data_IF_669298636766
#
_entry.id   IF_669298636766
#
_cell.length_a   1.000
_cell.length_b   1.000
_cell.length_c   1.000
_cell.angle_alpha   90.00
_cell.angle_beta   90.00
_cell.angle_gamma   90.00
#
_symmetry.space_group_name_H-M   'P 1'
#
loop_
_entity.id
_entity.type
_entity.pdbx_description
1 polymer ?
#
# COMPACT_ATOMS: atom_id res chain seq x y z
N UNK A 1 8.65 9.60 40.33
CA UNK A 1 8.32 7.87 40.15
C UNK A 1 6.92 7.84 40.82
N UNK A 2 6.62 6.91 39.40
CA UNK A 2 5.11 6.62 39.25
C UNK A 2 4.88 5.98 37.84
N UNK A 3 4.83 4.91 38.03
CA UNK A 3 4.68 3.37 36.95
C UNK A 3 3.52 3.72 36.54
N UNK A 4 2.82 4.13 35.33
CA UNK A 4 1.83 4.15 34.58
C UNK A 4 1.82 2.88 33.69
N UNK A 5 0.76 1.99 34.12
CA UNK A 5 0.46 0.70 33.88
C UNK A 5 -0.13 0.39 32.41
N UNK A 6 0.56 -0.48 31.87
CA UNK A 6 0.44 -0.60 30.11
C UNK A 6 -0.47 -1.49 29.60
N UNK A 7 -1.29 -1.78 30.53
CA UNK A 7 -2.96 -2.37 30.76
C UNK A 7 -3.66 -2.39 30.74
N UNK A 8 -4.45 -1.23 30.04
CA UNK A 8 -6.05 -1.01 30.09
C UNK A 8 -6.22 -0.17 28.48
N UNK A 9 -5.67 -1.08 27.65
CA UNK A 9 -5.99 -0.83 25.90
C UNK A 9 -6.13 -2.09 25.26
N UNK A 10 -6.63 -2.57 25.65
CA UNK A 10 -6.88 -4.19 24.55
C UNK A 10 -8.41 -4.93 25.28
N UNK A 11 -9.18 -4.54 26.08
CA UNK A 11 -10.56 -4.85 26.23
C UNK A 11 -11.40 -4.30 25.75
N UNK A 12 -12.08 -4.23 24.74
CA UNK A 12 -13.47 -4.09 24.50
C UNK A 12 -13.30 -4.15 22.49
N UNK A 13 -14.07 -5.56 22.13
CA UNK A 13 -15.01 -5.92 21.02
C UNK A 13 -15.02 -7.17 20.52
N UNK A 14 -15.60 -8.00 21.79
CA UNK A 14 -16.07 -9.30 20.89
C UNK A 14 -17.37 -9.27 21.14
N UNK A 15 -18.08 -8.55 20.31
CA UNK A 15 -19.42 -9.05 20.06
C UNK A 15 -19.56 -9.86 18.67
N UNK A 16 -20.28 -10.99 18.32
CA UNK A 16 -20.30 -12.24 18.12
C UNK A 16 -21.32 -11.33 16.55
N UNK A 17 -20.87 -11.59 15.47
CA UNK A 17 -21.89 -10.91 14.27
C UNK A 17 -22.34 -12.59 13.28
N UNK A 18 -23.34 -12.28 13.61
CA UNK A 18 -24.02 -13.59 12.96
C UNK A 18 -23.77 -13.37 11.83
N UNK A 19 -23.42 -14.55 11.20
CA UNK A 19 -23.51 -15.19 9.51
C UNK A 19 -24.28 -14.99 8.97
N UNK A 20 -24.29 -13.87 8.17
CA UNK A 20 -25.75 -13.80 6.99
C UNK A 20 -24.75 -14.37 5.80
N UNK A 21 -25.43 -15.12 5.01
CA UNK A 21 -24.78 -16.15 3.87
C UNK A 21 -24.91 -15.27 2.94
N UNK A 22 -24.17 -15.19 2.12
CA UNK A 22 -23.87 -14.21 0.91
C UNK A 22 -23.97 -15.16 0.03
N UNK A 23 -25.14 -15.21 -0.88
CA UNK A 23 -25.24 -15.94 -2.25
C UNK A 23 -24.16 -15.64 -2.94
N UNK A 24 -23.36 -17.40 -2.99
CA UNK A 24 -22.57 -17.52 -4.20
C UNK A 24 -22.31 -16.55 -5.91
N UNK A 25 -21.79 -15.37 -5.46
CA UNK A 25 -21.32 -15.05 -6.50
C UNK A 25 -20.28 -16.07 -7.23
N UNK A 26 -20.23 -16.36 -8.01
CA UNK A 26 -19.43 -17.80 -8.61
C UNK A 26 -18.42 -16.78 -8.93
N UNK A 27 -17.20 -17.04 -8.32
CA UNK A 27 -15.74 -16.68 -8.96
C UNK A 27 -15.65 -17.63 -10.55
N UNK A 28 -15.97 -17.07 -11.70
CA UNK A 28 -16.27 -17.10 -12.58
C UNK A 28 -14.27 -17.66 -12.95
N UNK A 29 -13.77 -18.60 -13.29
CA UNK A 29 -12.48 -18.80 -13.44
C UNK A 29 -12.44 -17.13 -14.55
N UNK A 30 -11.36 -17.21 -14.37
CA UNK A 30 -11.02 -15.53 -14.46
C UNK A 30 -10.61 -15.90 -15.72
N UNK A 31 -11.08 -15.93 -17.43
CA UNK A 31 -10.58 -15.87 -18.70
C UNK A 31 -9.23 -15.51 -18.38
N UNK A 32 -8.49 -16.44 -19.38
CA UNK A 32 -7.04 -16.13 -19.72
C UNK A 32 -6.95 -14.48 -20.17
N UNK A 33 -6.60 -14.20 -19.73
CA UNK A 33 -6.16 -12.40 -19.58
C UNK A 33 -5.71 -12.16 -21.13
N UNK A 34 -5.87 -11.39 -22.13
CA UNK A 34 -5.55 -10.68 -23.36
C UNK A 34 -4.26 -11.04 -23.43
N UNK A 35 -3.12 -11.31 -24.23
CA UNK A 35 -1.74 -10.84 -24.54
C UNK A 35 -1.63 -9.84 -23.92
N UNK A 36 -0.76 -9.83 -23.10
CA UNK A 36 -0.12 -8.82 -22.54
C UNK A 36 0.27 -7.13 -23.50
N UNK A 37 -0.61 -6.29 -23.46
CA UNK A 37 0.47 -5.24 -24.64
C UNK A 37 1.94 -5.18 -24.59
N UNK A 38 2.26 -4.87 -25.53
CA UNK A 38 3.94 -4.48 -25.23
C UNK A 38 4.64 -3.69 -24.12
N UNK A 39 4.87 -3.90 -23.12
CA UNK A 39 5.02 -3.09 -22.25
C UNK A 39 6.16 -2.13 -22.46
N UNK A 40 6.12 -1.06 -23.59
CA UNK A 40 6.96 -0.08 -23.24
C UNK A 40 8.00 -0.42 -21.88
N UNK A 41 9.15 -0.55 -21.85
CA UNK A 41 10.29 0.18 -20.96
C UNK A 41 10.41 1.38 -20.87
N UNK A 42 10.44 2.28 -19.70
CA UNK A 42 10.79 3.73 -20.35
C UNK A 42 12.39 3.51 -20.86
N UNK A 43 12.05 4.48 -22.04
CA UNK A 43 13.35 4.32 -23.13
C UNK A 43 14.24 5.34 -22.24
N UNK A 44 15.24 4.68 -21.90
CA UNK A 44 16.99 5.47 -21.25
C UNK A 44 16.89 6.80 -23.20
N UNK A 45 17.03 7.88 -23.43
CA UNK A 45 17.50 8.41 -24.55
C UNK A 45 19.04 8.18 -25.25
N UNK A 46 18.77 7.40 -26.14
CA UNK A 46 20.20 7.02 -26.82
C UNK A 46 20.58 5.88 -26.36
N UNK A 47 20.27 4.91 -25.25
CA UNK A 47 20.50 3.43 -24.72
C UNK A 47 19.65 2.58 -24.87
N UNK A 48 20.25 1.43 -25.89
CA UNK A 48 19.00 0.32 -25.24
C UNK A 48 18.35 0.23 -24.30
N UNK A 49 17.44 -0.59 -24.19
CA UNK A 49 16.53 -0.70 -22.81
C UNK A 49 16.97 -2.14 -22.06
N UNK A 50 17.18 -2.09 -20.49
CA UNK A 50 17.18 -3.56 -20.01
C UNK A 50 16.69 -4.45 -20.34
N UNK A 51 17.14 -5.40 -20.68
CA UNK A 51 16.55 -6.65 -21.06
C UNK A 51 16.86 -7.72 -19.99
N UNK A 52 15.33 -8.81 -19.50
CA UNK A 52 15.75 -9.74 -18.65
C UNK A 52 14.91 -11.06 -19.68
N UNK A 53 16.05 -11.77 -19.39
CA UNK A 53 15.66 -13.59 -20.13
C UNK A 53 16.04 -14.81 -18.88
N UNK A 54 14.77 -14.58 -18.02
CA UNK A 54 14.59 -15.80 -17.28
C UNK A 54 15.38 -15.21 -15.71
N UNK A 55 16.66 -15.43 -15.20
CA UNK A 55 17.41 -14.33 -14.36
C UNK A 55 18.60 -14.30 -14.52
N UNK A 56 18.42 -13.75 -16.14
CA UNK A 56 19.60 -13.06 -16.50
C UNK A 56 19.36 -11.43 -16.63
N UNK A 57 19.89 -10.45 -16.62
CA UNK A 57 19.61 -9.25 -17.15
C UNK A 57 20.69 -8.64 -17.79
N UNK A 58 20.34 -8.21 -19.31
CA UNK A 58 21.26 -8.14 -20.12
C UNK A 58 21.37 -6.32 -19.87
N UNK A 59 22.65 -5.66 -19.52
CA UNK A 59 23.27 -3.98 -19.27
C UNK A 59 23.42 -3.92 -20.67
N UNK A 60 23.06 -2.85 -21.55
CA UNK A 60 23.29 -2.64 -22.80
C UNK A 60 24.67 -1.85 -22.56
N UNK A 61 25.83 -1.35 -23.55
CA UNK A 61 26.74 -0.01 -23.47
C UNK A 61 26.04 1.01 -23.59
N UNK A 62 26.39 1.87 -22.54
CA UNK A 62 25.94 2.97 -23.23
C UNK A 62 26.67 4.57 -21.57
N UNK A 63 26.28 5.89 -22.20
CA UNK A 63 26.30 6.45 -21.14
C UNK A 63 24.63 6.57 -20.37
N UNK A 64 25.08 5.96 -18.74
CA UNK A 64 23.48 6.69 -18.29
C UNK A 64 23.72 7.82 -17.66
N UNK A 65 22.34 9.05 -17.19
CA UNK A 65 22.14 9.77 -16.49
C UNK A 65 21.60 9.27 -15.59
N UNK A 66 21.57 9.22 -14.53
CA UNK A 66 20.97 8.74 -13.27
C UNK A 66 20.80 9.80 -12.50
N UNK A 67 19.70 9.54 -11.37
CA UNK A 67 19.31 10.57 -10.35
C UNK A 67 20.15 11.53 -9.59
N UNK A 68 20.01 12.95 -9.43
CA UNK A 68 21.20 14.29 -8.72
C UNK A 68 22.42 14.50 -10.01
N UNK A 69 21.91 13.85 -11.76
CA UNK A 69 22.80 14.44 -12.76
C UNK A 69 24.37 14.20 -12.77
N UNK A 70 24.46 12.98 -12.32
CA UNK A 70 25.61 11.78 -12.34
C UNK A 70 25.41 11.31 -13.68
N UNK A 71 26.62 11.33 -14.47
CA UNK A 71 26.51 10.07 -15.31
C UNK A 71 27.66 9.13 -15.09
N UNK A 72 27.69 7.94 -15.65
CA UNK A 72 28.18 6.66 -15.88
C UNK A 72 28.56 5.86 -17.10
N UNK A 73 29.37 5.68 -17.42
CA UNK A 73 29.46 4.71 -19.11
C UNK A 73 29.82 3.44 -18.50
N UNK A 74 28.84 2.47 -19.49
CA UNK A 74 28.97 0.94 -19.44
C UNK A 74 29.85 1.09 -20.87
N UNK A 75 31.01 0.75 -20.78
CA UNK A 75 31.86 0.51 -21.50
C UNK A 75 31.46 -0.94 -22.25
N UNK A 76 30.92 -1.95 -22.03
CA UNK A 76 30.89 -2.91 -23.05
C UNK A 76 29.30 -3.11 -22.15
N UNK A 77 28.92 -4.22 -23.15
CA UNK A 77 27.67 -4.96 -22.65
C UNK A 77 27.34 -6.08 -21.75
N UNK A 78 26.67 -6.00 -21.23
CA UNK A 78 27.20 -7.12 -19.64
C UNK A 78 25.75 -7.99 -19.83
N UNK A 79 25.55 -9.33 -19.23
CA UNK A 79 25.20 -10.30 -18.86
C UNK A 79 25.24 -10.15 -17.35
N UNK A 80 24.26 -10.18 -16.52
CA UNK A 80 24.02 -10.68 -14.90
C UNK A 80 23.63 -11.39 -14.34
N UNK A 81 23.71 -12.38 -13.80
CA UNK A 81 22.60 -13.24 -13.00
C UNK A 81 22.03 -12.49 -11.64
N UNK A 82 20.55 -12.58 -11.49
CA UNK A 82 19.73 -12.23 -10.75
C UNK A 82 19.37 -13.86 -9.98
N UNK A 83 19.85 -13.44 -8.75
CA UNK A 83 19.74 -14.45 -7.89
C UNK A 83 18.37 -15.42 -7.56
N UNK A 84 17.86 -16.14 -7.27
CA UNK A 84 16.51 -17.03 -7.63
C UNK A 84 15.64 -16.06 -6.43
N UNK A 85 14.36 -16.61 -6.07
CA UNK A 85 13.47 -15.79 -5.06
C UNK A 85 14.03 -16.65 -3.74
N UNK A 86 14.04 -15.67 -2.58
CA UNK A 86 14.35 -16.67 -1.61
C UNK A 86 13.63 -17.71 -0.74
N UNK A 87 13.37 -18.48 -0.54
CA UNK A 87 12.83 -19.51 0.32
C UNK A 87 12.83 -19.85 1.39
N UNK A 88 12.35 -19.73 2.37
CA UNK A 88 12.41 -19.74 3.98
C UNK A 88 11.44 -20.93 4.50
N UNK A 89 12.08 -22.31 5.40
CA UNK A 89 11.35 -23.29 5.97
C UNK A 89 11.07 -23.36 7.15
N UNK A 90 10.21 -22.76 7.64
CA UNK A 90 9.61 -23.06 9.20
C UNK A 90 9.54 -24.27 9.56
N UNK A 91 9.50 -25.07 10.70
CA UNK A 91 9.79 -26.04 10.92
C UNK A 91 8.91 -25.94 12.22
N UNK A 92 7.55 -27.02 13.14
CA UNK A 92 6.81 -26.99 13.93
C UNK A 92 6.75 -25.49 14.73
N UNK A 93 5.95 -24.78 14.41
CA UNK A 93 5.70 -23.56 14.62
C UNK A 93 4.60 -24.02 15.67
N UNK A 94 4.32 -23.69 16.36
CA UNK A 94 3.46 -23.45 17.44
C UNK A 94 2.14 -22.66 17.44
N UNK A 95 0.73 -23.09 17.26
CA UNK A 95 -0.39 -22.17 16.73
C UNK A 95 -1.48 -22.69 17.38
N UNK A 96 -2.49 -22.18 17.52
CA UNK A 96 -3.70 -23.14 17.82
C UNK A 96 -4.88 -22.55 16.16
N UNK A 97 -5.46 -23.36 16.10
CA UNK A 97 -6.69 -23.32 15.27
C UNK A 97 -7.84 -22.26 14.89
N UNK A 98 -8.04 -21.71 14.67
CA UNK A 98 -9.18 -20.29 14.66
C UNK A 98 -10.67 -21.19 14.56
N UNK A 99 -11.51 -21.05 15.19
CA UNK A 99 -12.99 -21.59 14.92
C UNK A 99 -13.65 -21.30 13.64
N UNK A 100 -13.25 -19.67 13.56
CA UNK A 100 -13.88 -19.55 12.36
C UNK A 100 -13.17 -20.07 10.88
N UNK A 101 -13.82 -20.11 9.52
CA UNK A 101 -13.44 -20.32 8.40
C UNK A 101 -12.35 -19.20 8.19
N UNK A 102 -11.61 -19.42 7.62
CA UNK A 102 -10.55 -18.85 6.67
C UNK A 102 -11.08 -17.80 5.97
N UNK A 103 -10.73 -16.76 5.81
CA UNK A 103 -11.07 -16.01 4.53
C UNK A 103 -10.54 -14.51 4.62
N UNK A 104 -10.56 -13.42 3.44
CA UNK A 104 -10.36 -12.45 3.92
C UNK A 104 -9.09 -12.06 3.83
N UNK A 105 -8.59 -10.88 4.98
CA UNK A 105 -7.08 -10.62 5.08
C UNK A 105 -7.36 -10.51 6.59
N UNK A 106 -8.15 -11.13 7.38
CA UNK A 106 -8.15 -11.43 8.53
C UNK A 106 -8.75 -12.09 9.35
N UNK A 107 -9.59 -13.40 8.97
CA UNK A 107 -10.50 -14.52 9.42
C UNK A 107 -9.55 -15.30 9.50
N UNK A 108 -8.77 -15.99 10.59
CA UNK A 108 -8.59 -17.24 10.74
C UNK A 108 -6.55 -16.87 11.43
N UNK A 109 -6.38 -18.32 12.02
CA UNK A 109 -4.89 -18.00 11.92
C UNK A 109 -3.93 -17.83 11.06
N UNK A 110 -3.16 -16.67 11.61
CA UNK A 110 -1.82 -16.43 10.26
C UNK A 110 -0.45 -17.69 11.09
N UNK A 111 0.27 -17.91 9.70
CA UNK A 111 1.45 -18.50 9.93
C UNK A 111 2.16 -17.50 9.85
N UNK A 112 3.63 -17.60 11.55
CA UNK A 112 4.16 -16.20 11.64
C UNK A 112 5.18 -15.85 11.01
N UNK A 113 5.56 -16.93 9.93
CA UNK A 113 6.69 -16.85 8.83
C UNK A 113 6.45 -15.99 7.29
N UNK A 114 4.74 -16.13 7.14
CA UNK A 114 3.92 -15.65 6.63
C UNK A 114 3.35 -13.69 6.66
N UNK A 115 3.67 -13.69 8.19
CA UNK A 115 3.02 -12.17 8.37
C UNK A 115 3.59 -11.08 8.19
N UNK A 116 3.32 -10.12 7.20
CA UNK A 116 3.25 -9.07 7.13
C UNK A 116 2.73 -7.89 7.85
N UNK A 117 3.19 -7.23 9.14
CA UNK A 117 2.35 -6.60 9.99
C UNK A 117 0.88 -7.18 10.23
N UNK A 118 -0.03 -7.04 10.16
CA UNK A 118 -1.21 -7.60 10.82
C UNK A 118 -2.16 -8.32 9.74
N UNK A 119 -1.60 -8.84 8.73
CA UNK A 119 -1.84 -10.01 7.61
C UNK A 119 -1.02 -10.84 7.59
N UNK A 120 -1.17 -11.77 6.50
CA UNK A 120 -0.40 -12.68 5.77
C UNK A 120 -0.11 -11.96 4.63
N UNK A 121 1.09 -12.24 4.41
CA UNK A 121 1.82 -11.30 2.63
C UNK A 121 1.06 -12.10 1.91
N UNK A 122 0.40 -11.64 0.86
CA UNK A 122 -0.23 -12.14 -0.48
C UNK A 122 0.62 -13.06 -1.30
N UNK A 123 0.43 -14.29 -1.54
CA UNK A 123 1.24 -15.04 -2.04
C UNK A 123 2.44 -15.48 -1.76
N UNK A 124 2.52 -15.06 -0.38
CA UNK A 124 3.89 -15.82 0.14
C UNK A 124 4.17 -17.11 0.32
N UNK A 125 3.01 -17.75 1.24
CA UNK A 125 3.06 -19.28 1.32
C UNK A 125 3.64 -20.03 0.09
N UNK A 126 4.16 -20.75 0.00
CA UNK A 126 4.59 -22.11 -0.38
C UNK A 126 3.12 -23.22 -0.24
N UNK A 127 2.33 -23.16 -0.58
CA UNK A 127 0.82 -23.80 -0.30
C UNK A 127 1.25 -25.47 -0.10
N UNK A 128 1.57 -26.29 -1.39
CA UNK A 128 1.81 -27.42 -1.19
C UNK A 128 2.78 -27.88 -0.19
N UNK A 129 3.45 -27.02 0.49
CA UNK A 129 4.82 -27.15 1.61
C UNK A 129 3.97 -27.42 3.06
N UNK A 130 3.05 -27.10 3.36
CA UNK A 130 2.14 -26.92 4.53
C UNK A 130 1.27 -27.84 4.87
N UNK A 131 2.23 -28.62 6.41
CA UNK A 131 1.59 -29.79 6.96
C UNK A 131 1.41 -29.42 8.29
N UNK A 132 0.35 -30.13 8.62
CA UNK A 132 0.03 -29.65 10.46
C UNK A 132 -0.24 -30.98 11.21
N UNK A 133 0.19 -31.08 12.10
CA UNK A 133 0.16 -32.26 13.22
C UNK A 133 -0.36 -31.85 14.61
N UNK A 134 -1.08 -32.26 15.30
CA UNK A 134 -1.21 -32.69 16.80
C UNK A 134 0.28 -32.43 17.67
N UNK A 135 -0.08 -32.05 19.72
CA UNK A 135 1.46 -32.29 19.86
C UNK A 135 1.82 -33.76 20.01
N UNK A 136 0.92 -34.92 19.93
CA UNK A 136 0.97 -36.03 19.81
C UNK A 136 2.22 -36.96 18.34
N UNK A 137 2.02 -36.01 17.71
CA UNK A 137 3.06 -36.38 16.24
C UNK A 137 1.49 -36.63 15.45
N UNK A 138 0.27 -36.49 15.58
CA UNK A 138 -0.57 -37.46 14.40
C UNK A 138 -0.72 -36.26 13.34
N UNK A 139 -0.25 -36.69 12.22
CA UNK A 139 -0.92 -35.62 11.13
C UNK A 139 -2.50 -35.54 10.75
N UNK A 140 -2.46 -33.77 10.63
CA UNK A 140 -4.02 -33.46 10.08
C UNK A 140 -4.35 -33.23 8.67
N UNK A 141 -5.47 -33.66 8.22
CA UNK A 141 -5.83 -33.47 6.90
C UNK A 141 -6.51 -32.12 6.43
N UNK A 142 -5.51 -31.72 5.34
CA UNK A 142 -6.35 -30.23 4.83
C UNK A 142 -7.74 -30.49 4.60
N UNK A 143 -8.19 -29.79 4.59
CA UNK A 143 -9.93 -29.93 4.18
C UNK A 143 -11.03 -30.82 4.98
N UNK A 144 -10.18 -31.44 5.66
CA UNK A 144 -10.79 -32.33 6.76
C UNK A 144 -10.68 -31.46 8.32
N UNK A 145 -9.64 -31.83 8.83
CA UNK A 145 -9.22 -31.33 10.36
C UNK A 145 -8.57 -29.90 10.42
N UNK A 146 -8.41 -29.27 8.84
CA UNK A 146 -8.15 -27.56 9.14
C UNK A 146 -8.63 -27.32 7.49
N UNK A 147 -8.88 -25.97 7.73
CA UNK A 147 -9.34 -25.09 6.44
C UNK A 147 -7.99 -24.47 6.17
N UNK A 148 -7.53 -24.18 4.72
CA UNK A 148 -6.58 -22.93 4.61
C UNK A 148 -7.08 -22.01 3.65
N UNK A 149 -6.58 -21.01 3.93
CA UNK A 149 -7.23 -19.74 2.83
C UNK A 149 -5.55 -19.53 2.28
N UNK A 150 -5.36 -19.93 0.99
CA UNK A 150 -3.67 -20.08 0.76
C UNK A 150 -3.33 -18.27 0.62
N UNK A 151 -3.99 -17.47 -0.06
CA UNK A 151 -3.18 -15.80 -0.39
C UNK A 151 -3.10 -15.35 0.50
N UNK A 152 -3.91 -15.40 1.99
CA UNK A 152 -2.89 -14.72 2.74
C UNK A 152 -2.42 -15.51 4.26
N UNK A 153 -2.53 -17.01 3.25
CA UNK A 153 -1.66 -18.14 4.65
C UNK A 153 -2.67 -18.20 5.67
N UNK A 154 -4.17 -18.16 5.76
CA UNK A 154 -4.96 -18.07 7.11
C UNK A 154 -5.42 -19.76 7.21
N UNK A 155 -5.11 -19.82 8.51
CA UNK A 155 -5.55 -21.12 8.81
C UNK A 155 -6.91 -21.03 9.54
N UNK A 156 -7.86 -22.44 9.59
CA UNK A 156 -8.70 -22.14 10.63
C UNK A 156 -9.66 -24.29 11.13
N UNK A 157 -10.33 -24.11 11.59
CA UNK A 157 -10.33 -25.84 11.97
C UNK A 157 -11.44 -26.00 10.81
N UNK A 158 -11.08 -27.11 10.78
CA UNK A 158 -11.90 -27.97 9.20
C UNK A 158 -12.96 -28.97 9.92
N UNK A 159 -13.98 -29.20 8.90
CA UNK A 159 -15.37 -29.97 9.74
C UNK A 159 -15.39 -31.19 10.07
N UNK A 160 -14.52 -31.85 10.15
CA UNK A 160 -14.15 -33.14 10.80
C UNK A 160 -13.38 -33.13 11.95
N UNK A 161 -12.40 -31.59 12.01
CA UNK A 161 -11.40 -31.42 13.31
C UNK A 161 -11.40 -32.54 14.62
N UNK A 162 -10.59 -33.04 14.42
CA UNK A 162 -10.14 -33.90 16.02
C UNK A 162 -9.64 -32.71 17.04
N UNK A 163 -9.51 -32.05 16.92
CA UNK A 163 -8.76 -30.85 17.66
C UNK A 163 -9.59 -29.53 17.62
N UNK A 164 -9.29 -28.95 19.11
CA UNK A 164 -10.54 -27.57 19.32
C UNK A 164 -9.66 -26.61 19.00
N UNK A 165 -10.33 -25.18 19.48
CA UNK A 165 -9.69 -23.74 19.26
C UNK A 165 -8.74 -23.89 20.77
N UNK A 166 -8.56 -24.61 21.22
CA UNK A 166 -7.75 -24.58 22.67
C UNK A 166 -6.73 -25.21 22.48
N UNK A 167 -6.60 -26.47 21.57
CA UNK A 167 -4.98 -27.01 21.04
C UNK A 167 -4.39 -26.97 20.70
N UNK A 168 -2.78 -27.31 21.05
CA UNK A 168 -1.55 -26.47 20.05
C UNK A 168 -1.30 -27.47 19.18
N UNK A 169 -1.39 -27.25 17.80
CA UNK A 169 -1.16 -27.84 16.90
C UNK A 169 0.41 -26.86 16.33
N UNK A 170 1.33 -28.29 15.65
CA UNK A 170 2.23 -27.72 14.97
C UNK A 170 2.13 -27.62 13.67
N UNK A 171 2.79 -26.48 12.73
CA UNK A 171 2.77 -26.48 11.66
C UNK A 171 4.46 -26.19 10.60
N UNK A 172 4.58 -27.03 9.54
CA UNK A 172 5.73 -26.64 9.23
C UNK A 172 5.32 -26.57 7.74
N UNK A 173 5.84 -25.50 7.38
CA UNK A 173 5.50 -25.20 5.94
C UNK A 173 7.15 -24.98 5.29
N UNK A 174 6.55 -23.90 3.92
CA UNK A 174 8.00 -23.16 3.51
C UNK A 174 7.26 -21.65 2.58
N UNK A 175 7.96 -20.80 2.84
CA UNK A 175 7.37 -19.39 2.05
C UNK A 175 8.55 -18.84 1.50
N UNK A 176 7.42 -17.62 0.61
CA UNK A 176 8.68 -17.12 -0.35
C UNK A 176 9.14 -15.89 0.47
N UNK A 177 10.11 -14.91 -0.08
CA UNK A 177 10.88 -13.65 0.30
C UNK A 177 10.83 -12.99 -0.74
N UNK A 178 10.33 -11.52 -0.69
CA UNK A 178 10.63 -10.56 -1.49
C UNK A 178 11.49 -9.72 -1.78
N UNK A 179 12.65 -8.87 -2.64
CA UNK A 179 14.12 -9.01 -2.40
C UNK A 179 13.93 -7.56 -3.59
N UNK A 180 15.00 -6.89 -3.38
CA UNK A 180 15.21 -5.85 -4.06
C UNK A 180 17.02 -5.45 -4.47
N UNK A 181 17.35 -5.96 -5.62
CA UNK A 181 18.62 -6.47 -5.74
C UNK A 181 19.33 -5.19 -6.64
N UNK A 182 20.95 -4.22 -6.12
CA UNK A 182 20.87 -2.85 -6.99
C UNK A 182 21.58 -3.25 -8.28
N UNK A 183 21.45 -2.77 -9.16
CA UNK A 183 22.82 -2.67 -10.44
C UNK A 183 23.46 -2.07 -10.28
N UNK A 184 24.73 -1.91 -9.85
CA UNK A 184 25.68 -0.46 -9.81
C UNK A 184 26.88 -0.76 -11.27
N UNK A 185 27.63 0.59 -11.28
CA UNK A 185 28.57 0.18 -12.28
C UNK A 185 29.65 1.39 -11.43
N UNK A 186 31.01 0.40 -11.85
CA UNK A 186 32.08 0.61 -11.17
C UNK A 186 32.78 1.52 -11.93
N UNK A 187 34.35 1.84 -11.38
CA UNK A 187 35.00 3.02 -11.97
C UNK A 187 35.83 2.50 -13.36
N UNK A 188 35.89 1.26 -13.49
CA UNK A 188 36.34 0.75 -14.84
C UNK A 188 34.85 0.81 -16.31
N UNK A 189 33.80 1.22 -15.75
CA UNK A 189 32.68 0.49 -16.48
C UNK A 189 31.81 -0.29 -16.18
N UNK A 190 32.05 -1.43 -15.40
CA UNK A 190 31.43 -2.84 -15.49
C UNK A 190 30.69 -2.56 -14.03
N UNK A 191 29.48 -3.33 -15.29
CA UNK A 191 28.15 -3.11 -13.99
C UNK A 191 28.17 -4.50 -13.31
N UNK A 192 28.00 -4.52 -12.07
CA UNK A 192 26.98 -5.65 -11.22
C UNK A 192 26.42 -5.73 -10.62
N UNK A 193 25.73 -6.92 -9.87
CA UNK A 193 24.40 -6.97 -9.29
C UNK A 193 24.96 -6.91 -7.71
N UNK A 194 24.42 -6.48 -6.90
CA UNK A 194 24.29 -6.01 -5.42
C UNK A 194 23.17 -6.45 -4.28
N UNK A 195 23.31 -7.57 -4.60
CA UNK A 195 21.77 -7.87 -3.72
C UNK A 195 21.57 -7.83 -2.51
N UNK A 196 20.14 -7.45 -2.65
CA UNK A 196 19.49 -6.82 -1.57
C UNK A 196 19.11 -8.14 -0.21
N UNK A 197 18.78 -7.53 1.08
CA UNK A 197 18.19 -8.28 2.00
C UNK A 197 17.06 -8.80 2.07
N UNK A 198 16.43 -9.92 1.71
CA UNK A 198 15.07 -10.05 1.58
C UNK A 198 14.23 -10.10 2.92
N UNK A 199 13.09 -9.80 2.15
CA UNK A 199 11.93 -9.24 2.92
C UNK A 199 10.59 -10.09 2.58
N UNK A 200 9.86 -10.37 3.96
CA UNK A 200 8.52 -10.65 4.14
C UNK A 200 7.41 -9.38 3.28
N UNK A 201 7.59 -8.22 3.81
CA UNK A 201 6.81 -7.23 3.09
C UNK A 201 7.39 -6.23 2.97
N UNK A 202 8.51 -5.42 3.81
CA UNK A 202 9.44 -4.37 2.74
C UNK A 202 10.88 -4.47 2.72
N UNK A 203 11.33 -4.70 1.79
CA UNK A 203 12.67 -5.24 1.16
C UNK A 203 13.56 -3.57 1.17
N UNK A 204 14.86 -3.65 1.28
CA UNK A 204 14.89 -2.22 1.26
C UNK A 204 16.33 -2.95 0.25
N UNK A 205 16.62 -1.34 -0.35
CA UNK A 205 17.55 -1.56 -1.12
C UNK A 205 18.67 -1.04 -0.25
N UNK A 206 19.90 -1.94 -1.40
CA UNK A 206 21.18 -2.23 -0.67
C UNK A 206 22.19 -1.01 -1.22
N UNK A 207 22.47 -0.20 0.22
CA UNK A 207 23.84 0.95 -0.32
C UNK A 207 24.42 0.25 -1.17
N UNK A 208 24.49 1.70 -2.11
CA UNK A 208 25.69 1.08 -3.15
C UNK A 208 26.86 1.60 -2.33
N UNK A 209 27.76 0.50 -3.43
CA UNK A 209 29.42 0.09 -2.39
C UNK A 209 30.12 1.25 -3.42
N UNK A 210 31.05 1.71 -2.24
CA UNK A 210 31.81 2.90 -2.38
C UNK A 210 32.80 3.13 -4.25
N UNK A 211 32.18 3.91 -5.06
CA UNK A 211 32.84 4.11 -5.96
C UNK A 211 32.09 3.99 -6.86
N UNK A 212 31.12 3.59 -6.50
CA UNK A 212 30.27 2.97 -7.54
C UNK A 212 28.92 3.56 -8.14
N UNK A 213 28.30 3.46 -9.43
CA UNK A 213 26.74 4.36 -9.63
C UNK A 213 25.62 3.60 -9.97
N UNK A 214 24.54 3.47 -8.97
CA UNK A 214 23.35 2.88 -9.17
C UNK A 214 22.81 3.19 -10.53
N UNK A 215 22.51 2.22 -11.56
CA UNK A 215 21.68 2.52 -12.73
C UNK A 215 20.40 1.69 -13.01
N UNK A 216 19.92 0.70 -12.01
CA UNK A 216 18.61 0.32 -12.11
C UNK A 216 18.40 -0.24 -10.75
N UNK A 217 17.30 -0.57 -10.19
CA UNK A 217 16.77 -1.89 -9.33
C UNK A 217 16.01 -2.89 -10.08
N UNK A 218 16.21 -3.87 -9.32
CA UNK A 218 15.58 -5.12 -9.68
C UNK A 218 14.62 -5.99 -8.47
N UNK A 219 13.79 -5.80 -8.88
CA UNK A 219 12.83 -6.41 -7.75
C UNK A 219 12.49 -7.97 -7.97
N UNK A 220 12.54 -8.72 -6.94
CA UNK A 220 12.29 -10.18 -7.24
C UNK A 220 10.67 -10.27 -6.13
N UNK A 221 9.93 -10.48 -6.54
CA UNK A 221 8.23 -10.74 -6.39
C UNK A 221 8.06 -12.03 -5.17
N UNK A 222 7.51 -12.35 -4.27
CA UNK A 222 7.08 -13.80 -4.11
C UNK A 222 7.03 -14.73 -4.63
N UNK A 223 6.16 -14.80 -5.90
CA UNK A 223 5.92 -15.80 -6.76
C UNK A 223 6.60 -15.81 -8.14
N UNK A 224 7.47 -15.02 -8.70
CA UNK A 224 8.22 -14.57 -9.81
C UNK A 224 9.25 -15.98 -10.22
N UNK A 225 8.77 -17.02 -10.57
CA UNK A 225 9.66 -17.85 -11.03
C UNK A 225 11.07 -17.37 -11.92
N UNK A 226 10.35 -16.22 -13.17
CA UNK A 226 11.36 -15.89 -14.03
C UNK A 226 10.72 -14.28 -13.58
N UNK A 227 12.09 -13.54 -14.07
CA UNK A 227 11.88 -12.47 -14.12
C UNK A 227 11.64 -11.87 -15.66
N UNK A 228 10.89 -10.51 -15.18
CA UNK A 228 10.71 -10.20 -16.56
C UNK A 228 11.08 -8.74 -17.02
N UNK A 229 10.99 -8.06 -17.78
CA UNK A 229 11.59 -6.84 -17.80
C UNK A 229 10.60 -5.61 -17.17
N UNK A 230 9.40 -5.76 -16.87
CA UNK A 230 8.81 -4.85 -16.17
C UNK A 230 9.02 -5.50 -14.54
N UNK A 231 9.82 -6.15 -14.04
CA UNK A 231 10.96 -6.16 -12.84
C UNK A 231 12.10 -5.32 -12.58
N UNK A 232 12.29 -4.30 -13.60
CA UNK A 232 13.22 -3.78 -13.48
C UNK A 232 13.48 -2.27 -13.89
N UNK A 233 13.61 -1.71 -13.01
CA UNK A 233 13.17 -0.29 -12.36
C UNK A 233 14.76 0.65 -13.14
N UNK A 234 14.76 1.31 -14.01
CA UNK A 234 16.03 2.11 -14.54
C UNK A 234 16.03 3.10 -13.37
N UNK A 235 17.30 3.62 -13.13
CA UNK A 235 17.53 5.08 -12.20
C UNK A 235 17.70 6.12 -13.85
N UNK A 236 16.75 6.33 -13.78
CA UNK A 236 16.89 7.95 -14.90
C UNK A 236 17.04 8.85 -13.70
N UNK A 237 17.57 10.50 -15.27
CA UNK A 237 17.81 11.30 -14.51
C UNK A 237 16.70 12.37 -14.67
N UNK A 238 15.23 11.76 -14.64
CA UNK A 238 13.95 12.46 -15.08
C UNK A 238 14.06 13.82 -13.89
N UNK A 239 14.13 14.89 -13.97
CA UNK A 239 13.59 15.80 -13.02
C UNK A 239 11.94 15.65 -12.56
N UNK A 240 12.38 15.66 -11.58
CA UNK A 240 10.58 15.85 -11.34
C UNK A 240 9.62 16.84 -11.36
N UNK A 241 9.17 16.19 -12.71
CA UNK A 241 8.13 16.66 -12.88
C UNK A 241 6.57 17.26 -12.31
N UNK A 242 6.71 18.79 -12.18
CA UNK A 242 5.53 19.34 -11.49
C UNK A 242 4.26 18.55 -11.86
N UNK A 243 3.85 17.17 -11.28
CA UNK A 243 2.84 16.33 -11.62
C UNK A 243 1.79 17.14 -11.38
N UNK A 244 1.39 18.08 -10.76
CA UNK A 244 0.26 18.69 -10.52
C UNK A 244 0.27 20.57 -10.38
N UNK A 245 0.39 21.14 -11.70
CA UNK A 245 0.28 22.84 -11.39
C UNK A 245 -0.88 23.42 -10.83
N UNK A 246 -1.93 22.46 -10.74
CA UNK A 246 -3.36 22.79 -10.86
C UNK A 246 -3.92 22.76 -9.43
N UNK A 247 -3.19 22.47 -8.54
CA UNK A 247 -3.71 22.32 -7.09
C UNK A 247 -3.25 23.46 -6.11
N UNK A 248 -1.96 23.86 -6.69
CA UNK A 248 -1.76 25.33 -5.83
C UNK A 248 -3.06 26.41 -5.50
N UNK A 249 -2.65 27.37 -4.61
CA UNK A 249 -3.84 28.15 -4.31
C UNK A 249 -5.48 27.86 -4.24
N UNK A 250 -5.98 26.50 -4.19
CA UNK A 250 -7.25 26.35 -4.05
C UNK A 250 -7.72 25.92 -3.01
N UNK A 251 -7.17 26.61 -1.78
CA UNK A 251 -7.18 26.73 -0.41
C UNK A 251 -6.93 27.73 0.34
N UNK A 252 -7.43 29.40 -0.39
CA UNK A 252 -6.72 30.19 -0.23
C UNK A 252 -7.23 31.11 0.93
N UNK A 253 -8.50 30.31 2.09
CA UNK A 253 -8.91 30.76 3.15
C UNK A 253 -7.92 30.33 4.07
N UNK A 254 -8.14 28.68 4.31
CA UNK A 254 -7.11 28.11 4.76
C UNK A 254 -5.37 28.52 5.22
N UNK A 255 -4.93 28.99 4.08
CA UNK A 255 -3.66 29.86 3.89
C UNK A 255 -3.33 30.45 4.57
N UNK A 256 -4.20 32.22 4.05
CA UNK A 256 -4.36 33.06 4.65
C UNK A 256 -4.67 33.26 6.21
N UNK A 257 -5.37 32.19 6.86
CA UNK A 257 -5.54 31.90 8.36
C UNK A 257 -4.10 31.56 8.71
N UNK A 258 -3.65 30.32 8.34
CA UNK A 258 -2.37 30.06 8.96
C UNK A 258 -0.92 31.32 8.90
N UNK A 259 -0.86 31.92 7.73
CA UNK A 259 0.06 33.09 7.29
C UNK A 259 -0.07 33.70 8.38
N UNK A 260 -1.50 34.45 8.65
CA UNK A 260 -1.97 35.42 9.88
C UNK A 260 -1.28 35.10 11.04
N UNK A 261 -1.38 33.85 11.58
CA UNK A 261 -1.01 33.00 12.85
C UNK A 261 -2.81 32.56 13.41
N UNK A 262 -3.87 32.79 12.49
CA UNK A 262 -5.49 32.93 13.03
C UNK A 262 -5.41 31.53 13.47
N UNK A 263 -6.34 30.99 14.54
CA UNK A 263 -6.74 29.73 14.96
C UNK A 263 -7.30 28.85 13.18
N UNK A 264 -6.54 27.44 13.27
CA UNK A 264 -7.15 26.74 11.88
C UNK A 264 -7.56 25.40 12.73
N UNK A 265 -8.74 24.86 12.01
CA UNK A 265 -9.49 23.44 12.08
C UNK A 265 -9.14 22.89 10.98
N UNK A 266 -7.88 21.55 11.50
CA UNK A 266 -7.95 20.68 10.51
C UNK A 266 -8.22 19.36 10.33
N UNK A 267 -9.06 18.65 9.65
CA UNK A 267 -9.98 17.74 10.06
C UNK A 267 -9.07 16.82 8.64
N UNK A 268 -8.50 15.45 9.21
CA UNK A 268 -8.17 14.47 7.99
C UNK A 268 -9.29 13.14 8.41
N UNK A 269 -9.60 13.09 7.30
CA UNK A 269 -10.34 12.02 7.47
C UNK A 269 -10.71 10.99 6.10
N UNK A 270 -11.49 9.27 6.30
CA UNK A 270 -10.47 8.54 5.82
C UNK A 270 -10.98 7.22 6.20
N UNK A 271 -10.31 6.63 5.83
CA UNK A 271 -9.76 5.16 6.18
C UNK A 271 -8.73 4.45 6.43
N UNK A 272 -8.12 3.18 6.47
CA UNK A 272 -7.19 2.72 7.46
C UNK A 272 -5.57 3.19 6.95
N UNK A 273 -5.69 4.05 5.65
CA UNK A 273 -4.21 4.70 5.41
C UNK A 273 -4.13 5.61 6.36
N UNK A 274 -5.73 6.99 6.39
CA UNK A 274 -5.89 7.60 7.08
C UNK A 274 -5.47 7.65 8.43
N UNK A 275 -6.06 6.20 8.91
CA UNK A 275 -5.76 5.68 10.68
C UNK A 275 -4.01 5.59 10.54
N UNK A 276 -3.10 5.49 9.52
CA UNK A 276 -1.89 4.87 10.01
C UNK A 276 -1.57 3.59 10.44
N UNK A 277 -2.53 2.69 9.72
CA UNK A 277 -2.16 1.34 10.07
C UNK A 277 -1.23 1.12 9.60
N UNK A 278 -0.38 -0.10 10.58
CA UNK A 278 0.80 -0.45 10.54
C UNK A 278 2.45 0.10 10.05
N UNK A 279 2.03 1.77 10.31
CA UNK A 279 2.84 2.42 11.05
C UNK A 279 3.11 2.85 12.31
N UNK A 280 3.96 2.93 12.77
CA UNK A 280 4.00 3.82 14.13
C UNK A 280 2.89 5.62 14.04
N UNK A 281 2.90 5.81 15.02
CA UNK A 281 1.89 6.84 14.90
C UNK A 281 2.02 8.49 14.13
N UNK A 282 3.81 8.52 14.39
CA UNK A 282 4.15 9.66 13.81
C UNK A 282 4.77 9.54 12.56
N UNK A 283 4.86 8.16 11.83
CA UNK A 283 4.86 8.43 10.40
C UNK A 283 3.82 8.43 9.81
N UNK A 284 2.65 8.04 10.27
CA UNK A 284 1.30 8.32 9.64
C UNK A 284 0.90 10.13 8.84
N UNK A 285 0.65 9.99 7.72
CA UNK A 285 0.52 10.79 6.88
C UNK A 285 -0.37 12.37 7.57
N UNK A 286 -1.29 11.52 8.11
CA UNK A 286 -2.55 12.69 9.24
C UNK A 286 -1.76 12.71 10.22
N UNK A 287 -0.94 12.37 10.61
CA UNK A 287 0.19 12.88 12.16
C UNK A 287 1.06 13.85 11.73
N UNK A 288 1.72 13.40 10.64
CA UNK A 288 2.78 13.48 10.09
C UNK A 288 2.52 15.23 9.76
N UNK A 289 1.06 15.65 9.30
CA UNK A 289 0.42 16.77 8.47
C UNK A 289 0.51 17.88 9.64
N UNK A 290 -0.10 17.62 10.72
CA UNK A 290 0.35 18.29 12.08
C UNK A 290 1.26 18.98 12.10
N UNK A 291 2.04 17.84 12.57
CA UNK A 291 4.05 18.32 12.28
C UNK A 291 3.96 19.18 11.44
N UNK A 292 4.29 18.91 10.43
CA UNK A 292 4.50 20.00 9.48
C UNK A 292 3.73 21.25 9.29
N UNK A 293 2.00 21.45 9.02
CA UNK A 293 2.03 22.82 9.62
C UNK A 293 2.20 23.28 11.05
N UNK A 294 2.36 22.52 12.10
CA UNK A 294 3.06 23.41 13.08
C UNK A 294 4.47 24.18 13.15
N UNK A 295 5.43 23.03 12.30
CA UNK A 295 6.37 23.55 12.00
C UNK A 295 6.49 25.03 10.98
N UNK A 296 6.02 24.83 9.42
CA UNK A 296 5.64 25.69 8.93
C UNK A 296 5.14 27.24 9.23
N UNK A 297 3.94 27.19 10.22
CA UNK A 297 2.99 28.16 10.56
C UNK A 297 3.38 28.39 12.30
N UNK A 298 4.16 28.51 12.69
CA UNK A 298 4.00 28.03 14.37
C UNK A 298 3.46 29.52 15.27
N UNK A 299 3.20 30.36 14.73
CA UNK A 299 1.82 31.39 15.54
C UNK A 299 0.52 30.69 15.15
N UNK A 300 0.57 29.79 14.45
CA UNK A 300 -1.19 29.31 14.58
C UNK A 300 -1.68 28.77 15.45
N UNK A 301 -2.27 28.88 15.86
CA UNK A 301 -3.13 27.52 17.03
C UNK A 301 -3.76 26.56 16.05
N UNK A 302 -3.45 25.69 15.88
CA UNK A 302 -3.98 24.15 15.04
C UNK A 302 -4.72 23.75 15.51
N UNK A 303 -5.99 23.27 15.51
CA UNK A 303 -6.52 22.34 16.32
C UNK A 303 -6.69 21.14 14.74
N UNK A 304 -6.18 19.84 15.46
CA UNK A 304 -6.21 19.05 14.50
C UNK A 304 -6.85 17.74 15.05
N UNK A 305 -7.86 17.20 14.13
CA UNK A 305 -8.69 15.78 14.40
C UNK A 305 -8.74 14.51 13.42
N UNK A 306 -8.21 13.40 13.50
CA UNK A 306 -8.62 12.52 12.38
C UNK A 306 -9.87 11.81 12.91
N UNK A 307 -10.46 11.81 11.63
CA UNK A 307 -12.12 11.38 11.73
C UNK A 307 -11.78 10.12 10.40
N UNK A 308 -11.05 8.68 10.89
CA UNK A 308 -10.70 7.82 9.99
C UNK A 308 -11.18 6.33 10.78
N UNK A 309 -11.20 5.28 9.38
CA UNK A 309 -11.97 4.18 10.23
C UNK A 309 -11.49 3.01 9.48
N UNK A 310 -10.67 2.19 10.00
CA UNK A 310 -10.36 1.32 9.15
C UNK A 310 -11.18 0.12 8.38
N UNK A 311 -10.89 0.08 6.87
CA UNK A 311 -12.07 -0.84 6.12
C UNK A 311 -13.05 0.06 5.66
N UNK A 312 -13.10 1.65 5.94
CA UNK A 312 -14.64 2.55 5.96
C UNK A 312 -14.12 2.59 4.28
N UNK A 313 -15.54 3.25 3.61
CA UNK A 313 -16.05 3.67 2.77
C UNK A 313 -16.13 4.71 2.85
N UNK A 314 -16.38 5.64 1.67
CA UNK A 314 -16.98 7.49 1.55
C UNK A 314 -18.36 7.11 2.06
N UNK A 315 -19.22 6.63 1.53
CA UNK A 315 -20.62 6.45 1.20
C UNK A 315 -20.57 5.70 2.65
N UNK A 316 -20.10 5.18 3.74
CA UNK A 316 -21.05 4.59 4.94
C UNK A 316 -21.08 5.65 5.75
N UNK A 317 -20.33 6.86 5.69
CA UNK A 317 -20.73 7.96 6.28
C UNK A 317 -21.54 8.91 6.19
N UNK A 318 -22.16 9.12 5.19
CA UNK A 318 -23.35 9.36 5.29
C UNK A 318 -24.72 8.61 5.56
N UNK A 319 -24.41 7.03 5.49
CA UNK A 319 -25.43 6.39 5.79
C UNK A 319 -25.01 5.32 7.25
N UNK A 320 -24.55 6.64 8.16
CA UNK A 320 -24.05 6.23 9.69
C UNK A 320 -23.76 4.76 9.50
N UNK A 321 -22.22 4.55 8.77
CA UNK A 321 -22.00 2.92 9.15
C UNK A 321 -22.83 2.06 8.38
N UNK A 322 -23.97 2.25 7.87
CA UNK A 322 -24.53 1.03 7.18
C UNK A 322 -24.75 1.29 5.35
N UNK A 323 -24.32 0.91 4.75
CA UNK A 323 -24.36 0.79 3.24
C UNK A 323 -24.62 -0.28 3.01
N UNK A 324 -25.44 -0.32 1.98
CA UNK A 324 -26.08 -1.51 1.45
C UNK A 324 -24.78 -2.29 0.98
N UNK A 325 -24.49 -3.67 1.21
CA UNK A 325 -23.72 -5.03 0.56
C UNK A 325 -22.10 -4.74 0.82
N UNK A 326 -22.56 -3.61 2.29
CA UNK A 326 -20.86 -3.58 2.79
C UNK A 326 -20.90 -3.92 4.55
N UNK A 327 -19.89 -4.64 4.83
CA UNK A 327 -19.73 -4.88 6.28
C UNK A 327 -20.55 -3.52 7.15
N UNK A 328 -21.54 -3.48 7.99
CA UNK A 328 -21.43 -2.13 8.94
C UNK A 328 -20.04 -1.74 9.61
N UNK A 329 -20.17 -0.62 10.09
CA UNK A 329 -19.30 -0.22 11.17
C UNK A 329 -20.41 0.59 12.25
N UNK A 330 -19.56 1.07 13.17
CA UNK A 330 -20.44 1.59 14.50
C UNK A 330 -20.89 2.78 14.17
N UNK A 331 -22.44 3.06 14.18
CA UNK A 331 -22.65 4.25 13.87
C UNK A 331 -22.64 5.36 15.09
N UNK A 332 -21.98 5.52 16.08
CA UNK A 332 -21.52 6.34 17.19
C UNK A 332 -20.43 7.03 16.21
N UNK A 333 -19.74 5.99 15.43
CA UNK A 333 -17.86 6.76 14.57
C UNK A 333 -18.03 6.56 13.31
N UNK A 334 -18.83 6.49 12.74
CA UNK A 334 -19.08 6.24 11.12
C UNK A 334 -19.59 7.25 11.12
N UNK A 335 -19.76 8.92 10.89
CA UNK A 335 -20.97 9.58 10.75
C UNK A 335 -20.61 10.98 10.09
N UNK A 336 -20.97 11.28 9.00
CA UNK A 336 -20.71 12.59 8.27
C UNK A 336 -20.83 13.54 9.12
N UNK A 337 -21.48 14.09 9.78
CA UNK A 337 -21.82 14.81 10.61
C UNK A 337 -20.85 14.69 11.85
N UNK A 338 -20.01 14.07 12.24
CA UNK A 338 -19.16 14.18 13.29
C UNK A 338 -18.15 14.63 12.52
N UNK A 339 -17.69 14.86 11.27
CA UNK A 339 -16.84 15.97 10.80
C UNK A 339 -17.31 17.13 10.78
N UNK A 340 -18.55 17.05 10.13
CA UNK A 340 -19.28 18.55 10.06
C UNK A 340 -18.81 19.48 11.48
N UNK A 341 -19.44 18.40 12.25
CA UNK A 341 -18.99 19.32 14.10
C UNK A 341 -17.89 19.89 14.54
N UNK A 342 -17.13 19.44 14.19
CA UNK A 342 -15.72 19.86 14.25
C UNK A 342 -15.43 21.37 13.88
N UNK A 343 -16.14 21.51 13.21
CA UNK A 343 -16.28 23.20 12.57
C UNK A 343 -14.71 23.65 11.60
N UNK A 344 -14.57 22.54 10.58
CA UNK A 344 -13.23 22.28 9.72
C UNK A 344 -13.06 23.96 9.04
N UNK A 345 -12.00 24.58 8.98
CA UNK A 345 -11.45 25.48 7.89
C UNK A 345 -11.17 24.56 6.84
N UNK A 346 -10.20 23.32 7.17
CA UNK A 346 -10.03 21.97 6.23
C UNK A 346 -9.80 20.97 6.39
N UNK A 347 -10.76 20.24 5.19
CA UNK A 347 -10.90 18.56 5.28
C UNK A 347 -9.81 18.08 4.68
N UNK A 348 -9.31 17.33 4.93
CA UNK A 348 -8.21 16.18 4.08
C UNK A 348 -8.84 15.41 3.85
N UNK A 349 -9.38 14.31 2.87
CA UNK A 349 -10.15 13.53 2.76
C UNK A 349 -9.22 12.34 2.07
N UNK A 350 -8.76 11.17 2.23
CA UNK A 350 -8.47 10.07 1.41
C UNK A 350 -9.24 8.48 1.59
N UNK A 351 -9.94 7.78 1.04
CA UNK A 351 -10.09 6.62 1.01
C UNK A 351 -10.05 5.60 0.09
N UNK A 352 -8.87 5.21 0.46
CA UNK A 352 -8.86 3.58 -1.29
C UNK A 352 -9.35 2.87 -1.33
N UNK A 353 -10.80 2.24 -0.02
CA UNK A 353 -11.30 1.45 -0.55
C UNK A 353 -12.80 1.63 -0.98
N UNK A 354 -12.73 3.10 -1.54
CA UNK A 354 -13.67 3.38 -2.37
C UNK A 354 -13.04 3.06 -4.02
N UNK A 355 -12.12 2.36 -4.17
CA UNK A 355 -11.47 1.73 -5.78
C UNK A 355 -12.76 0.81 -6.15
N UNK A 356 -13.69 0.15 -5.13
CA UNK A 356 -14.72 -1.25 -5.30
C UNK A 356 -15.91 -0.17 -5.63
N UNK A 357 -15.98 0.90 -5.04
CA UNK A 357 -17.83 1.13 -6.33
C UNK A 357 -17.28 2.24 -7.24
N UNK A 358 -18.83 2.16 -8.15
CA UNK A 358 -18.87 2.41 -9.11
C UNK A 358 -19.11 3.26 -9.14
N UNK A 359 -18.77 4.33 -10.47
CA UNK A 359 -18.54 5.84 -10.61
C UNK A 359 -19.97 6.58 -10.14
N UNK A 360 -20.65 6.04 -10.21
CA UNK A 360 -22.60 6.54 -9.83
C UNK A 360 -22.56 6.93 -8.08
N UNK A 361 -22.08 5.34 -7.77
CA UNK A 361 -22.12 5.73 -6.12
C UNK A 361 -21.15 6.80 -5.72
N UNK A 362 -19.43 7.04 -6.20
CA UNK A 362 -18.66 8.17 -5.73
C UNK A 362 -19.54 9.32 -6.51
N UNK A 363 -19.84 9.37 -7.36
CA UNK A 363 -20.51 10.81 -7.73
C UNK A 363 -22.08 10.99 -6.82
N UNK A 364 -22.90 10.31 -6.76
CA UNK A 364 -23.59 11.02 -5.27
C UNK A 364 -23.49 11.26 -3.73
N UNK A 365 -21.84 10.55 -3.83
CA UNK A 365 -20.89 10.83 -2.40
C UNK A 365 -21.00 11.49 -2.24
N UNK A 366 -20.24 12.01 -3.32
CA UNK A 366 -19.14 13.30 -3.47
C UNK A 366 -19.77 14.45 -3.44
N UNK A 367 -20.69 14.31 -3.87
CA UNK A 367 -21.49 15.53 -4.09
C UNK A 367 -22.33 16.11 -3.01
N UNK A 368 -22.65 15.03 -2.00
CA UNK A 368 -23.09 15.54 -1.06
C UNK A 368 -21.94 15.69 0.20
N UNK A 369 -21.13 15.37 0.11
CA UNK A 369 -19.76 16.26 0.49
C UNK A 369 -19.85 17.64 -0.26
N UNK A 370 -19.91 17.62 -1.38
CA UNK A 370 -19.70 19.17 -1.65
C UNK A 370 -20.56 20.00 -1.40
N UNK A 371 -21.79 19.67 -1.51
CA UNK A 371 -22.91 20.36 -1.23
C UNK A 371 -22.95 20.72 0.35
N UNK A 372 -22.72 20.17 1.34
CA UNK A 372 -22.13 20.04 2.81
C UNK A 372 -21.06 20.97 3.15
N UNK A 373 -20.17 21.15 2.65
CA UNK A 373 -18.76 21.78 2.56
C UNK A 373 -19.22 23.20 2.13
N UNK A 374 -19.37 23.17 0.82
CA UNK A 374 -19.49 24.50 0.05
C UNK A 374 -20.75 25.25 0.92
N UNK A 375 -22.14 24.82 1.43
CA UNK A 375 -22.59 25.58 2.25
C UNK A 375 -21.72 25.71 3.63
N UNK A 376 -20.98 25.75 4.08
CA UNK A 376 -20.58 25.84 5.36
C UNK A 376 -18.99 26.71 4.92
N UNK A 377 -18.28 26.59 3.60
CA UNK A 377 -17.58 27.61 3.08
C UNK A 377 -16.07 26.67 3.68
N UNK A 378 -16.23 25.83 3.58
CA UNK A 378 -15.30 24.64 4.37
C UNK A 378 -14.26 24.20 2.47
N UNK A 379 -13.00 24.47 2.83
CA UNK A 379 -12.12 24.24 2.01
C UNK A 379 -11.58 22.35 2.33
N UNK A 380 -11.52 22.07 0.99
CA UNK A 380 -11.07 20.23 0.71
C UNK A 380 -10.19 20.22 -0.11
N UNK A 381 -9.48 19.09 0.77
CA UNK A 381 -8.12 18.79 -0.50
C UNK A 381 -8.39 17.52 -0.61
N UNK A 382 -8.82 17.02 -1.95
CA UNK A 382 -9.00 15.62 -2.21
C UNK A 382 -7.66 14.99 -2.30
N UNK A 383 -7.60 13.38 -1.75
CA UNK A 383 -5.95 12.74 -1.90
C UNK A 383 -6.45 11.76 -2.82
N UNK A 384 -5.75 11.26 -3.59
CA UNK A 384 -5.99 10.24 -4.54
C UNK A 384 -5.11 9.42 -3.42
N UNK A 385 -5.69 7.91 -3.34
CA UNK A 385 -4.82 7.34 -2.59
C UNK A 385 -3.80 6.78 -3.40
N UNK A 386 -2.73 5.76 -2.58
CA UNK A 386 -1.72 5.04 -2.98
C UNK A 386 -2.27 3.88 -3.96
N UNK A 387 -1.20 3.38 -4.79
CA UNK A 387 -1.33 2.20 -5.25
C UNK A 387 -1.74 1.08 -4.08
N UNK A 388 -2.33 -0.19 -4.58
CA UNK A 388 -2.28 -1.01 -3.71
C UNK A 388 -1.95 -2.18 -4.87
N UNK A 389 -1.61 -3.81 -3.87
CA UNK A 389 -1.38 -5.18 -4.47
C UNK A 389 -1.93 -5.30 -5.61
N UNK A 390 -1.93 -5.90 -6.56
CA UNK A 390 -2.43 -6.66 -7.81
C UNK A 390 -3.29 -7.39 -8.30
N UNK A 391 -4.53 -7.63 -6.94
CA UNK A 391 -5.66 -8.30 -7.37
C UNK A 391 -6.40 -7.21 -8.49
N UNK A 392 -6.15 -5.76 -8.04
CA UNK A 392 -6.76 -4.74 -8.57
C UNK A 392 -5.64 -3.89 -9.56
N UNK A 393 -4.47 -4.09 -9.24
CA UNK A 393 -3.58 -3.14 -10.28
C UNK A 393 -2.57 -3.96 -10.40
N UNK A 394 -2.01 -4.33 -11.78
CA UNK A 394 -0.80 -4.99 -12.27
C UNK A 394 0.39 -4.13 -12.21
N UNK A 395 1.64 -4.46 -11.91
CA UNK A 395 3.11 -3.76 -11.82
C UNK A 395 2.83 -3.19 -13.66
N UNK A 396 2.30 -3.91 -14.38
CA UNK A 396 2.36 -3.52 -15.73
C UNK A 396 0.91 -2.10 -16.30
N UNK A 397 0.64 -2.53 -15.29
CA UNK A 397 -0.80 -0.97 -15.02
C UNK A 397 0.45 0.37 -14.62
N UNK A 398 0.67 0.50 -13.64
CA UNK A 398 1.57 1.20 -13.02
C UNK A 398 2.81 1.83 -14.16
N UNK A 399 3.11 1.36 -14.88
CA UNK A 399 4.36 1.45 -15.99
C UNK A 399 3.78 2.01 -17.44
N UNK A 400 2.50 1.60 -17.54
CA UNK A 400 1.77 1.97 -18.67
C UNK A 400 0.77 3.13 -18.74
N UNK A 401 0.43 3.63 -17.49
CA UNK A 401 0.18 5.09 -17.57
C UNK A 401 -1.47 4.99 -17.13
N UNK A 402 -2.15 4.06 -17.15
CA UNK A 402 -3.73 3.77 -17.22
C UNK A 402 -3.80 4.17 -15.72
N UNK A 403 -4.44 5.32 -15.26
CA UNK A 403 -5.02 5.84 -13.64
C UNK A 403 -6.76 4.89 -13.63
N UNK A 404 -6.63 4.35 -12.18
CA UNK A 404 -7.74 4.02 -11.71
C UNK A 404 -9.10 4.47 -12.11
N UNK A 405 -9.92 3.95 -11.57
CA UNK A 405 -11.55 4.35 -12.06
C UNK A 405 -11.32 5.36 -10.92
N UNK A 406 -11.27 4.84 -9.54
CA UNK A 406 -11.18 6.43 -8.38
C UNK A 406 -10.27 7.52 -9.09
N UNK A 407 -9.28 7.28 -9.52
CA UNK A 407 -8.21 7.93 -9.56
C UNK A 407 -8.52 9.25 -10.81
N UNK A 408 -9.39 8.90 -12.18
CA UNK A 408 -10.01 9.66 -12.65
C UNK A 408 -11.10 10.19 -12.05
N UNK A 409 -11.97 9.96 -11.53
CA UNK A 409 -12.74 10.31 -10.76
C UNK A 409 -12.22 11.52 -9.93
N UNK A 410 -11.45 11.27 -8.95
CA UNK A 410 -11.75 11.91 -7.88
C UNK A 410 -10.72 13.33 -8.47
N UNK A 411 -9.99 13.13 -9.88
CA UNK A 411 -9.02 14.21 -10.50
C UNK A 411 -10.68 14.84 -11.31
N UNK A 412 -11.51 14.51 -11.89
CA UNK A 412 -12.22 15.58 -12.51
C UNK A 412 -13.18 15.72 -11.79
N UNK A 413 -13.18 15.37 -10.15
CA UNK A 413 -14.50 16.09 -9.38
C UNK A 413 -13.85 17.39 -8.92
N UNK A 414 -12.36 17.15 -8.43
CA UNK A 414 -11.73 17.61 -8.12
C UNK A 414 -11.93 19.18 -8.97
N UNK A 415 -11.60 19.21 -9.97
CA UNK A 415 -11.25 20.52 -11.40
C UNK A 415 -12.58 20.87 -11.55
N UNK A 416 -13.34 19.93 -11.78
CA UNK A 416 -15.22 20.74 -11.73
C UNK A 416 -15.35 21.76 -10.43
N UNK A 417 -14.97 21.09 -9.23
CA UNK A 417 -15.45 22.20 -8.46
C UNK A 417 -14.39 22.72 -7.64
N UNK A 418 -13.48 22.65 -8.33
CA UNK A 418 -12.09 23.60 -8.27
C UNK A 418 -12.08 23.86 -6.61
N UNK A 419 -11.48 22.18 -6.30
CA UNK A 419 -11.09 21.77 -5.09
C UNK A 419 -9.31 21.46 -5.39
N UNK A 420 -8.76 21.60 -3.93
CA UNK A 420 -7.38 21.23 -4.07
C UNK A 420 -7.42 19.49 -4.44
N UNK A 421 -6.24 18.97 -5.43
CA UNK A 421 -6.02 17.74 -5.35
C UNK A 421 -4.56 17.31 -5.41
N UNK A 422 -4.37 16.56 -4.09
CA UNK A 422 -3.18 15.76 -3.81
C UNK A 422 -2.75 14.51 -4.17
N UNK A 423 -2.36 14.68 -5.75
CA UNK A 423 -2.47 13.52 -6.35
C UNK A 423 -0.86 12.27 -6.41
N UNK A 424 -1.53 11.65 -5.05
CA UNK A 424 -0.32 10.93 -4.22
C UNK A 424 -0.63 9.94 -5.72
N UNK A 425 -1.75 9.30 -5.98
CA UNK A 425 -1.62 8.29 -7.25
C UNK A 425 -0.58 8.52 -8.33
N UNK A 426 -0.79 9.79 -9.08
CA UNK A 426 0.29 10.29 -9.51
C UNK A 426 1.91 9.88 -9.25
N UNK A 427 1.91 10.74 -8.10
CA UNK A 427 3.35 10.37 -7.46
C UNK A 427 3.88 9.17 -7.29
N UNK A 428 3.17 8.57 -6.76
CA UNK A 428 3.14 6.29 -6.74
C UNK A 428 3.20 6.04 -7.72
N UNK A 429 3.14 6.44 -8.85
CA UNK A 429 3.46 5.98 -10.54
C UNK A 429 4.32 6.52 -11.18
N UNK A 430 5.05 7.52 -10.58
CA UNK A 430 6.62 8.41 -11.15
C UNK A 430 7.47 7.78 -10.32
N UNK A 431 7.39 7.26 -9.43
CA UNK A 431 8.59 6.51 -8.63
C UNK A 431 8.93 5.43 -9.52
N UNK A 432 8.37 4.66 -10.38
CA UNK A 432 9.02 3.59 -11.46
C UNK A 432 9.92 4.20 -12.44
N UNK A 433 9.94 5.97 -12.23
CA UNK A 433 10.95 6.64 -13.24
C UNK A 433 12.05 6.71 -12.32
N UNK A 434 12.07 6.70 -11.14
CA UNK A 434 12.97 6.59 -10.08
C UNK A 434 13.57 5.76 -9.58
N UNK A 435 13.42 4.99 -10.37
CA UNK A 435 13.97 3.69 -9.98
C UNK A 435 13.75 2.87 -9.09
N UNK A 436 12.23 3.35 -7.77
CA UNK A 436 11.19 2.64 -6.89
C UNK A 436 10.61 2.08 -6.99
N UNK A 437 10.40 0.42 -6.81
CA UNK A 437 9.41 -0.31 -6.95
C UNK A 437 8.35 0.06 -5.77
N UNK A 438 7.35 0.25 -6.23
CA UNK A 438 6.51 0.58 -5.26
C UNK A 438 5.67 -0.55 -4.41
N UNK A 439 5.56 -1.67 -4.95
CA UNK A 439 5.39 -3.01 -4.03
C UNK A 439 6.19 -2.68 -2.54
N UNK A 440 7.43 -2.19 -2.61
CA UNK A 440 8.67 -2.26 -1.18
C UNK A 440 8.15 -1.48 -0.63
N UNK A 441 6.89 -0.20 -0.31
CA UNK A 441 6.73 0.65 -0.08
C UNK A 441 5.36 -0.13 1.06
N UNK A 442 4.91 -1.41 1.05
CA UNK A 442 3.92 -1.44 1.88
C UNK A 442 4.51 -2.36 2.77
N UNK A 443 4.02 -1.52 4.66
CA UNK A 443 4.01 -2.35 5.44
C UNK A 443 3.56 -3.58 5.86
N UNK A 444 2.02 -4.01 5.26
CA UNK A 444 1.43 -5.32 4.90
C UNK A 444 1.80 -6.13 3.89
N UNK A 445 2.53 -5.69 3.12
CA UNK A 445 2.99 -6.43 1.90
C UNK A 445 1.73 -6.23 0.93
N UNK A 446 0.80 -5.69 1.04
CA UNK A 446 -0.96 -5.51 0.43
C UNK A 446 -1.34 -4.41 -0.11
N UNK A 447 -1.44 -3.34 0.97
CA UNK A 447 -1.96 -1.67 0.86
C UNK A 447 -1.95 -0.87 1.55
N UNK A 448 -1.25 -1.17 2.96
CA UNK A 448 -0.81 -0.31 4.03
C UNK A 448 0.53 0.47 3.97
N UNK A 449 0.46 1.74 3.40
CA UNK A 449 2.21 2.05 2.96
C UNK A 449 2.80 1.93 4.35
N UNK A 450 3.98 1.84 3.95
CA UNK A 450 5.13 2.39 4.70
C UNK A 450 5.25 3.78 5.50
N UNK A 451 6.57 4.16 6.27
CA UNK A 451 6.71 5.42 6.52
C UNK A 451 7.43 6.37 5.12
N UNK A 452 7.73 5.54 4.08
CA UNK A 452 8.53 6.45 3.27
C UNK A 452 6.68 6.59 2.06
N UNK A 453 5.97 5.72 2.00
CA UNK A 453 5.04 5.79 1.39
C UNK A 453 3.96 6.93 1.70
N UNK A 454 3.76 6.78 3.22
CA UNK A 454 2.98 7.98 4.14
C UNK A 454 3.70 9.44 3.75
N UNK A 455 4.95 9.71 3.50
CA UNK A 455 5.71 10.38 3.45
C UNK A 455 5.36 11.65 1.90
N UNK A 456 5.30 10.24 0.77
CA UNK A 456 4.48 10.83 -0.05
C UNK A 456 3.17 11.56 0.20
N UNK A 457 2.12 11.11 0.68
CA UNK A 457 1.23 11.67 0.71
C UNK A 457 1.46 13.27 1.36
N UNK A 458 2.38 13.19 2.56
CA UNK A 458 2.27 14.85 3.04
C UNK A 458 3.21 15.36 1.81
N UNK A 459 4.15 15.19 1.10
CA UNK A 459 4.74 15.89 -0.23
C UNK A 459 3.95 16.35 -0.86
N UNK A 460 2.47 15.62 -1.57
CA UNK A 460 1.13 16.20 -2.23
C UNK A 460 1.00 17.03 -1.32
N UNK A 461 0.22 16.89 -0.33
CA UNK A 461 -0.73 17.60 0.44
C UNK A 461 -0.24 19.09 0.96
N UNK A 462 1.11 19.09 1.19
CA UNK A 462 1.69 20.79 1.42
C UNK A 462 1.92 20.89 0.21
N UNK A 463 1.77 20.84 -1.13
CA UNK A 463 1.73 21.33 -2.40
C UNK A 463 0.31 22.01 -2.53
N UNK A 464 -0.49 21.10 -2.07
CA UNK A 464 -1.45 22.35 -2.35
C UNK A 464 -1.74 23.87 -1.18
N UNK A 465 -0.71 24.05 0.02
CA UNK A 465 -0.95 24.47 0.79
C UNK A 465 0.55 25.71 0.68
N UNK A 466 0.72 25.86 -0.86
CA UNK A 466 2.24 26.64 -1.54
C UNK A 466 1.50 27.71 -2.52
#
# INVERSE_FOLDING_TARGET
MRHLNRRRFLAATSTAAASAVLPRAGWAAASRPPPAAKSTAPELPGIAPFAINGDTLSVPAGVYHTGGGREVRVTSPARLAIAPVDIVAVRDEELRLSPDKPGGFFTGTKLAGTRAANIGAFRSLIDDSLALRTTTGQALRRDADYLVSAPFALLGLGPQANVTPADLVYATYSHYLQRLDLVVVDADGKPRVVRGVPHIATPELPPPPPGTTPIATVYRPFDARTLETIHVFPHTAHAREVLTATTRGRVPKTLAKLQRGDPVTVVCWGDSITVGADVVPHEAWANRLRTELTARFPRTRLTHRNHSIGGSKSAQWLHNGDFPGLPKKDPATCRFDLVLAEQPDLVVMEFLNDITFPEDVLEKTYQAFHDAFAARGIEWIIVTPSQNIPQTFRLADMKDGQPRMLDRFLRRFADRHGYALADTAARWKHLHREGIPYFALFANAYNHPNAFGHGLFIEEIMRCLE
#
